data_IF_744944925079
#
_entry.id   IF_744944925079
#
_cell.length_a   1.000
_cell.length_b   1.000
_cell.length_c   1.000
_cell.angle_alpha   90.00
_cell.angle_beta   90.00
_cell.angle_gamma   90.00
#
_symmetry.space_group_name_H-M   'P 1'
#
loop_
_entity.id
_entity.type
_entity.pdbx_description
1 polymer ?
#
# COMPACT_ATOMS: atom_id res chain seq x y z
N UNK A 1 35.85 -1.92 -22.39
CA UNK A 1 34.97 -0.69 -22.88
C UNK A 1 34.30 -0.28 -21.83
N UNK A 2 34.01 0.86 -21.91
CA UNK A 2 33.03 1.57 -20.90
C UNK A 2 32.44 0.89 -19.99
N UNK A 3 32.15 1.29 -18.65
CA UNK A 3 31.35 1.00 -17.17
C UNK A 3 30.76 2.30 -17.28
N UNK A 4 28.92 1.39 -17.45
CA UNK A 4 27.99 2.36 -17.09
C UNK A 4 27.79 3.15 -15.64
N UNK A 5 28.22 4.40 -15.42
CA UNK A 5 27.63 4.53 -14.11
C UNK A 5 26.49 5.48 -14.17
N UNK A 6 25.57 4.53 -13.08
CA UNK A 6 23.74 4.91 -12.78
C UNK A 6 24.05 5.94 -11.91
N UNK A 7 23.93 7.32 -12.51
CA UNK A 7 23.59 8.57 -11.53
C UNK A 7 22.34 8.64 -10.78
N UNK A 8 22.32 8.46 -9.29
CA UNK A 8 21.16 8.21 -8.15
C UNK A 8 20.54 10.10 -8.51
N UNK A 9 19.53 10.30 -9.29
CA UNK A 9 18.66 11.39 -9.08
C UNK A 9 18.33 11.75 -7.36
N UNK A 10 18.42 12.19 -6.81
CA UNK A 10 18.07 12.77 -5.44
C UNK A 10 16.79 13.89 -5.96
N UNK A 11 15.34 13.63 -5.22
CA UNK A 11 14.31 13.66 -5.59
C UNK A 11 14.36 14.64 -3.92
N UNK A 12 14.61 15.95 -4.48
CA UNK A 12 14.27 17.15 -3.15
C UNK A 12 13.19 17.19 -2.69
N UNK A 13 12.01 16.99 -1.73
CA UNK A 13 10.84 17.02 -1.59
C UNK A 13 10.46 18.51 -0.73
N UNK A 14 10.99 19.35 -0.98
CA UNK A 14 10.66 20.68 -0.21
C UNK A 14 9.65 20.95 0.43
N UNK A 15 9.05 20.80 2.12
CA UNK A 15 7.68 20.85 2.56
C UNK A 15 7.93 22.11 3.20
N UNK A 16 7.21 23.31 2.40
CA UNK A 16 7.07 24.97 2.55
C UNK A 16 5.66 24.43 4.00
N UNK A 17 6.14 24.88 5.24
CA UNK A 17 5.71 25.44 6.38
C UNK A 17 5.61 26.85 6.90
N UNK A 18 4.64 27.59 6.71
CA UNK A 18 4.00 28.82 6.59
C UNK A 18 4.24 29.32 8.10
N UNK A 19 4.66 29.75 8.37
CA UNK A 19 4.84 30.57 9.73
C UNK A 19 4.84 32.46 9.56
N UNK A 20 3.36 32.73 9.45
CA UNK A 20 3.19 34.29 9.75
C UNK A 20 2.86 34.62 11.06
N UNK A 21 4.05 35.07 12.24
CA UNK A 21 3.73 35.92 13.43
C UNK A 21 4.57 37.06 13.24
N UNK A 22 3.14 38.15 13.17
CA UNK A 22 3.73 39.61 12.99
C UNK A 22 4.57 40.25 13.93
N UNK A 23 5.81 40.60 14.12
CA UNK A 23 6.39 41.14 14.79
C UNK A 23 6.11 42.44 14.86
N UNK A 24 5.51 43.09 15.48
CA UNK A 24 5.45 44.77 15.65
C UNK A 24 6.22 45.23 16.43
N UNK A 25 6.95 46.43 15.48
CA UNK A 25 8.22 47.07 16.48
C UNK A 25 7.68 47.74 18.10
N UNK A 26 8.98 47.57 18.83
CA UNK A 26 8.93 48.61 19.98
C UNK A 26 10.26 49.58 19.70
N UNK A 27 9.60 50.68 19.73
CA UNK A 27 10.51 51.57 19.33
C UNK A 27 10.85 52.04 21.07
N UNK A 28 12.54 52.16 20.93
CA UNK A 28 13.43 52.77 22.33
C UNK A 28 13.14 54.13 22.62
N UNK A 29 12.85 54.42 23.90
CA UNK A 29 12.50 55.77 23.73
C UNK A 29 12.91 55.97 25.52
N UNK A 30 14.19 56.24 25.81
CA UNK A 30 15.20 56.72 27.01
C UNK A 30 14.58 57.70 27.56
N UNK A 31 13.76 57.48 28.77
CA UNK A 31 14.19 59.05 29.86
C UNK A 31 14.60 58.07 30.78
N UNK A 32 15.48 59.37 31.84
CA UNK A 32 16.07 58.99 32.89
C UNK A 32 16.01 59.17 34.16
N UNK A 33 16.20 58.99 35.25
CA UNK A 33 16.36 58.89 36.85
C UNK A 33 14.99 59.40 37.61
N UNK A 34 15.00 59.14 39.03
CA UNK A 34 15.87 59.10 40.48
C UNK A 34 14.84 58.33 41.37
N UNK A 35 15.75 57.00 42.04
CA UNK A 35 15.36 57.35 43.69
C UNK A 35 14.18 56.36 44.72
N UNK A 36 14.45 55.27 45.47
CA UNK A 36 13.82 54.98 46.53
C UNK A 36 12.83 54.38 46.34
N UNK A 37 12.10 53.05 47.18
CA UNK A 37 12.66 52.48 48.43
C UNK A 37 11.88 51.37 48.53
N UNK A 38 12.92 50.81 48.87
CA UNK A 38 12.54 49.42 49.92
C UNK A 38 12.98 47.72 49.09
N UNK A 39 13.25 47.12 49.18
CA UNK A 39 13.29 45.77 49.05
C UNK A 39 12.74 44.97 50.01
N UNK A 40 11.53 44.55 49.91
CA UNK A 40 11.46 43.13 49.99
C UNK A 40 10.41 42.72 49.60
N UNK A 41 11.04 41.23 48.68
CA UNK A 41 10.57 39.77 48.55
C UNK A 41 9.42 39.31 48.40
N UNK A 42 8.96 39.15 47.42
CA UNK A 42 8.08 38.10 46.70
C UNK A 42 8.44 37.46 45.42
N UNK A 43 9.19 36.76 45.43
CA UNK A 43 9.55 35.73 44.39
C UNK A 43 7.92 34.78 44.34
N UNK A 44 7.29 35.26 43.97
CA UNK A 44 6.14 34.44 43.59
C UNK A 44 6.75 33.54 42.29
N UNK A 45 7.22 32.29 42.19
CA UNK A 45 8.21 31.22 41.91
C UNK A 45 6.80 30.80 40.83
N UNK A 46 6.48 31.78 39.52
CA UNK A 46 5.93 31.47 38.46
C UNK A 46 6.99 30.48 37.57
N UNK A 47 7.33 29.51 38.32
CA UNK A 47 7.87 28.04 37.75
C UNK A 47 6.83 27.64 36.47
N UNK A 48 6.94 27.78 35.11
CA UNK A 48 6.75 27.31 33.89
C UNK A 48 6.64 25.64 34.15
N UNK A 49 6.30 25.33 34.07
CA UNK A 49 6.49 23.61 34.05
C UNK A 49 6.43 23.36 32.82
N UNK A 50 7.71 23.55 32.24
CA UNK A 50 7.68 22.97 30.79
C UNK A 50 7.91 21.87 30.77
N UNK A 51 7.10 20.95 30.39
CA UNK A 51 7.18 19.62 29.98
C UNK A 51 7.81 19.12 28.65
N UNK A 52 8.98 18.08 29.41
CA UNK A 52 9.97 18.19 27.58
C UNK A 52 9.06 17.45 26.75
N UNK A 53 10.29 17.62 25.96
CA UNK A 53 9.39 16.96 23.98
C UNK A 53 10.65 15.76 24.23
N UNK A 54 9.83 14.40 23.71
CA UNK A 54 10.49 13.50 23.48
C UNK A 54 10.21 12.75 22.04
N UNK A 55 11.52 12.53 21.44
CA UNK A 55 11.39 12.00 20.07
C UNK A 55 10.91 10.08 19.76
N UNK A 56 10.21 10.44 18.95
CA UNK A 56 9.50 8.87 18.71
C UNK A 56 10.13 8.57 17.52
N UNK A 57 11.05 7.43 16.94
CA UNK A 57 11.35 7.64 15.37
C UNK A 57 11.09 5.81 15.38
N UNK A 58 10.52 5.84 14.42
CA UNK A 58 10.25 4.33 13.85
C UNK A 58 11.12 3.78 12.30
N UNK A 59 11.50 2.84 12.35
CA UNK A 59 12.30 2.43 11.35
C UNK A 59 11.70 0.89 10.23
N UNK A 60 11.78 0.95 8.94
CA UNK A 60 12.70 -0.31 8.57
C UNK A 60 13.24 -0.54 8.42
N UNK A 61 14.17 -1.82 9.06
CA UNK A 61 15.61 -1.98 8.73
C UNK A 61 16.36 -0.98 9.09
N UNK A 62 17.18 0.13 8.74
CA UNK A 62 18.04 1.38 8.98
C UNK A 62 17.24 2.47 8.23
N UNK A 63 16.07 2.24 7.70
CA UNK A 63 15.74 3.33 6.99
C UNK A 63 14.68 4.08 7.46
N UNK A 64 14.67 5.57 7.79
CA UNK A 64 13.54 5.98 8.34
C UNK A 64 12.51 6.44 7.88
N UNK A 65 11.57 5.42 8.68
CA UNK A 65 9.57 5.43 8.30
C UNK A 65 9.04 6.42 8.83
N UNK A 66 8.91 7.10 10.17
CA UNK A 66 8.43 7.82 10.53
C UNK A 66 8.88 8.45 11.91
N UNK A 67 8.77 9.97 11.95
CA UNK A 67 9.33 10.45 13.42
C UNK A 67 7.88 11.56 14.12
N UNK A 68 7.60 11.53 15.12
CA UNK A 68 6.58 12.24 15.96
C UNK A 68 7.43 12.64 16.99
N UNK A 69 6.75 13.44 17.77
CA UNK A 69 7.25 14.70 18.89
C UNK A 69 6.41 14.29 20.07
N UNK A 70 6.55 13.80 20.80
CA UNK A 70 6.02 13.74 22.36
C UNK A 70 6.09 14.34 23.56
N UNK A 71 5.00 14.89 24.10
CA UNK A 71 4.58 15.83 25.56
C UNK A 71 5.50 14.50 26.49
N UNK A 72 6.48 14.70 27.26
CA UNK A 72 6.66 13.80 28.60
C UNK A 72 5.59 14.17 29.73
N UNK A 73 5.83 12.63 29.75
CA UNK A 73 4.03 12.01 30.77
C UNK A 73 3.17 11.78 29.52
N UNK A 74 3.14 11.67 28.59
CA UNK A 74 1.73 10.81 27.46
C UNK A 74 2.44 10.05 27.19
N UNK A 75 0.89 9.34 26.22
CA UNK A 75 1.40 8.39 26.00
C UNK A 75 0.92 7.97 24.48
N UNK A 76 1.74 7.30 23.25
CA UNK A 76 1.38 7.59 21.70
C UNK A 76 0.49 6.44 21.41
N UNK A 77 0.27 6.50 20.23
CA UNK A 77 -0.42 6.14 19.32
C UNK A 77 0.15 4.88 18.15
N UNK A 78 -0.30 3.59 17.90
CA UNK A 78 0.47 2.98 17.10
C UNK A 78 0.51 3.61 15.65
N UNK A 79 1.52 3.91 15.15
CA UNK A 79 1.62 4.39 13.73
C UNK A 79 0.93 3.37 12.10
N UNK A 80 0.37 4.39 11.50
CA UNK A 80 0.25 2.97 10.30
C UNK A 80 1.40 2.08 9.92
N UNK A 81 0.98 0.89 9.93
CA UNK A 81 1.64 -0.34 9.59
C UNK A 81 2.73 -0.42 8.22
N UNK A 82 3.86 -0.06 8.40
CA UNK A 82 4.80 -0.10 7.49
C UNK A 82 4.67 -1.66 6.36
N UNK A 83 4.56 -1.44 5.25
CA UNK A 83 4.18 -2.75 4.16
C UNK A 83 5.68 -3.20 3.50
N UNK A 84 6.15 -4.77 3.73
CA UNK A 84 6.87 -4.67 3.01
C UNK A 84 6.79 -5.85 2.11
N UNK A 85 7.64 -6.14 1.04
CA UNK A 85 7.00 -6.85 -0.29
C UNK A 85 7.90 -8.46 -0.04
N UNK A 86 6.31 -9.15 0.28
CA UNK A 86 6.96 -10.80 0.86
C UNK A 86 6.48 -11.26 2.19
N UNK A 87 6.57 -10.07 3.03
CA UNK A 87 6.79 -9.81 4.36
C UNK A 87 5.33 -9.69 5.39
N UNK A 88 4.75 -10.23 6.38
CA UNK A 88 3.66 -9.38 7.00
C UNK A 88 4.50 -8.62 8.57
N UNK A 89 4.20 -7.60 8.34
CA UNK A 89 4.44 -6.50 9.42
C UNK A 89 3.90 -7.17 10.99
N UNK A 90 4.85 -7.50 11.66
CA UNK A 90 4.21 -8.58 12.81
C UNK A 90 4.01 -7.62 14.21
N UNK A 91 5.21 -6.58 14.42
CA UNK A 91 4.96 -5.56 15.75
C UNK A 91 6.78 -4.72 15.74
N UNK A 92 6.40 -3.78 16.47
CA UNK A 92 7.68 -3.13 16.99
C UNK A 92 8.34 -3.26 18.00
N UNK A 93 9.46 -3.22 17.66
CA UNK A 93 10.42 -3.40 18.55
C UNK A 93 11.64 -2.25 19.05
N UNK A 94 11.79 -1.91 20.57
CA UNK A 94 12.68 -1.69 21.03
C UNK A 94 13.76 -2.13 21.75
N UNK A 95 15.12 -1.83 21.21
CA UNK A 95 16.04 -2.41 22.03
C UNK A 95 16.24 -4.14 21.49
N UNK A 96 15.28 -4.40 20.27
CA UNK A 96 15.14 -5.90 19.87
C UNK A 96 14.76 -6.52 20.68
N UNK A 97 13.80 -6.20 21.67
CA UNK A 97 12.51 -7.11 22.54
C UNK A 97 10.98 -5.70 21.71
N UNK A 98 10.08 -7.10 21.65
CA UNK A 98 9.02 -6.56 21.28
C UNK A 98 7.93 -5.06 22.19
N UNK A 99 7.83 -4.39 21.49
CA UNK A 99 7.51 -2.83 22.30
C UNK A 99 5.73 -3.16 22.05
N UNK A 100 5.41 -2.32 23.81
CA UNK A 100 3.88 -2.33 23.64
C UNK A 100 3.27 -1.07 23.58
N UNK A 101 2.25 -0.39 23.43
CA UNK A 101 2.12 0.98 23.16
C UNK A 101 1.14 1.09 24.31
N UNK A 102 1.46 2.32 24.97
CA UNK A 102 0.25 2.52 26.34
C UNK A 102 1.52 2.85 27.32
N UNK A 103 2.73 2.75 27.40
CA UNK A 103 4.24 3.58 27.82
C UNK A 103 4.09 5.14 28.26
N UNK A 104 4.12 5.49 29.18
CA UNK A 104 4.44 6.88 29.22
C UNK A 104 5.51 7.20 28.81
N UNK A 105 5.81 8.54 27.92
CA UNK A 105 7.28 8.93 27.39
C UNK A 105 8.30 9.27 28.53
N UNK A 106 9.61 8.86 28.80
CA UNK A 106 10.31 9.54 29.48
C UNK A 106 11.85 9.94 29.21
N UNK A 107 11.75 9.23 27.60
CA UNK A 107 13.56 9.35 26.90
C UNK A 107 12.45 9.20 25.34
N UNK A 108 13.70 9.76 24.68
CA UNK A 108 13.75 9.58 23.20
C UNK A 108 13.71 7.81 22.68
N UNK A 109 12.85 7.36 21.97
CA UNK A 109 12.55 5.65 21.61
C UNK A 109 13.07 5.68 20.06
N UNK A 110 13.73 5.02 19.89
CA UNK A 110 13.98 4.37 18.34
C UNK A 110 13.01 2.91 18.53
N UNK A 111 12.10 2.71 17.23
CA UNK A 111 11.04 1.75 17.51
C UNK A 111 11.79 1.24 15.75
N UNK A 112 12.01 0.00 15.39
CA UNK A 112 12.09 -0.55 14.46
C UNK A 112 10.80 -2.03 14.58
N UNK A 113 10.37 -1.91 12.95
CA UNK A 113 9.63 -2.94 12.57
C UNK A 113 10.21 -4.24 12.25
N UNK A 114 9.68 -5.06 13.08
CA UNK A 114 9.70 -6.41 12.88
C UNK A 114 8.88 -7.48 11.79
N UNK A 115 8.98 -8.44 10.63
CA UNK A 115 8.54 -8.68 9.72
C UNK A 115 8.43 -10.27 9.72
N UNK A 116 7.41 -10.90 9.25
CA UNK A 116 7.94 -12.49 9.05
C UNK A 116 7.59 -12.47 7.92
N UNK A 117 8.95 -13.48 7.35
CA UNK A 117 8.43 -13.79 5.65
C UNK A 117 7.17 -14.64 5.24
N UNK A 118 6.88 -14.21 4.30
CA UNK A 118 5.48 -14.80 3.62
C UNK A 118 5.86 -15.90 3.39
N UNK A 119 5.58 -17.34 3.92
CA UNK A 119 5.69 -18.58 3.57
C UNK A 119 4.62 -19.33 3.03
N UNK A 120 4.51 -18.87 1.57
CA UNK A 120 3.89 -19.31 0.50
C UNK A 120 4.92 -20.18 -0.52
N UNK A 121 4.38 -20.95 -1.19
CA UNK A 121 4.90 -21.36 -2.16
C UNK A 121 5.51 -20.37 -3.43
N UNK A 122 6.69 -20.53 -4.08
CA UNK A 122 7.54 -19.46 -4.96
C UNK A 122 6.41 -19.61 -6.27
N UNK A 123 5.54 -20.89 -6.36
CA UNK A 123 4.80 -20.44 -7.61
C UNK A 123 3.78 -19.63 -7.28
N UNK A 124 3.21 -19.42 -5.60
CA UNK A 124 1.79 -18.36 -5.36
C UNK A 124 2.57 -16.85 -5.55
N UNK A 125 4.04 -16.87 -5.64
CA UNK A 125 4.29 -14.98 -5.79
C UNK A 125 4.63 -14.45 -6.88
N UNK A 126 4.47 -13.28 -7.65
CA UNK A 126 4.90 -12.61 -8.10
C UNK A 126 5.70 -11.49 -7.82
N UNK A 127 6.73 -11.38 -7.87
CA UNK A 127 7.53 -10.85 -7.35
C UNK A 127 8.05 -9.02 -7.65
N UNK A 128 7.86 -9.55 -9.45
CA UNK A 128 7.91 -7.88 -9.87
C UNK A 128 6.72 -6.72 -9.28
N UNK A 129 5.61 -7.33 -9.42
CA UNK A 129 4.04 -6.58 -8.70
C UNK A 129 4.06 -6.69 -7.16
N UNK A 130 5.30 -7.63 -6.44
CA UNK A 130 4.52 -7.94 -5.07
C UNK A 130 2.85 -8.68 -4.54
N UNK A 131 2.77 -9.42 -5.74
CA UNK A 131 1.57 -9.93 -5.75
C UNK A 131 1.81 -11.63 -5.10
N UNK A 132 0.78 -11.64 -3.96
CA UNK A 132 0.78 -12.72 -3.05
C UNK A 132 -0.70 -13.65 -3.50
N UNK A 133 -0.66 -14.77 -4.08
CA UNK A 133 -2.24 -15.37 -3.98
C UNK A 133 -1.82 -16.72 -3.42
N UNK A 134 -3.29 -17.10 -2.66
CA UNK A 134 -3.91 -18.34 -2.01
C UNK A 134 -4.77 -19.05 -3.00
N UNK A 135 -5.37 -20.34 -2.84
CA UNK A 135 -6.21 -21.24 -3.39
C UNK A 135 -7.96 -20.83 -3.45
N UNK A 136 -7.98 -19.89 -1.64
CA UNK A 136 -8.63 -20.01 -1.16
C UNK A 136 -9.27 -17.88 -1.19
N UNK A 137 -7.94 -17.82 -1.87
CA UNK A 137 -8.80 -15.93 -2.26
C UNK A 137 -9.14 -15.67 -3.00
N UNK A 138 -10.03 -14.98 -2.82
CA UNK A 138 -10.90 -13.65 -3.67
C UNK A 138 -10.36 -12.56 -4.51
N UNK A 139 -10.08 -12.81 -5.97
CA UNK A 139 -9.22 -12.36 -6.74
C UNK A 139 -10.08 -11.53 -8.05
N UNK A 140 -9.79 -10.14 -7.83
CA UNK A 140 -10.67 -9.70 -9.55
C UNK A 140 -9.76 -8.80 -9.52
N UNK A 141 -8.51 -8.49 -9.98
CA UNK A 141 -7.68 -7.50 -10.34
C UNK A 141 -7.08 -8.11 -11.82
N UNK A 142 -6.17 -7.60 -12.33
CA UNK A 142 -5.65 -8.39 -13.44
C UNK A 142 -4.57 -9.02 -13.56
N UNK A 143 -3.70 -8.49 -12.30
CA UNK A 143 -2.63 -9.32 -11.88
C UNK A 143 -2.47 -10.47 -11.12
N UNK A 144 -3.27 -10.20 -10.10
CA UNK A 144 -3.63 -11.34 -9.03
C UNK A 144 -4.67 -12.17 -9.52
N UNK A 145 -5.67 -12.01 -10.57
CA UNK A 145 -6.15 -13.14 -11.44
C UNK A 145 -5.42 -14.21 -12.36
N UNK A 146 -4.68 -13.16 -13.13
CA UNK A 146 -3.59 -13.91 -14.05
C UNK A 146 -2.56 -14.78 -13.34
N UNK A 147 -2.17 -14.40 -12.15
CA UNK A 147 -1.61 -15.10 -11.33
C UNK A 147 -2.17 -16.29 -10.73
N UNK A 148 -3.05 -16.16 -10.31
CA UNK A 148 -3.92 -17.79 -9.93
C UNK A 148 -3.89 -18.25 -10.68
N UNK A 149 -4.77 -17.80 -12.13
CA UNK A 149 -5.17 -19.20 -13.26
C UNK A 149 -3.67 -19.52 -13.72
N UNK A 150 -2.70 -19.15 -13.56
CA UNK A 150 -0.98 -19.65 -13.97
C UNK A 150 -0.58 -20.33 -12.78
N UNK A 151 -1.22 -20.46 -11.91
CA UNK A 151 -0.49 -21.27 -10.45
C UNK A 151 -1.70 -22.60 -10.34
N UNK A 152 -3.36 -21.81 -10.31
CA UNK A 152 -4.06 -23.18 -9.37
C UNK A 152 -5.27 -23.48 -11.24
N UNK A 153 -4.61 -23.06 -12.47
CA UNK A 153 -5.37 -23.85 -13.45
C UNK A 153 -6.96 -23.62 -13.16
N UNK A 154 -7.61 -22.73 -12.51
CA UNK A 154 -9.39 -22.75 -12.81
C UNK A 154 -9.61 -21.56 -12.23
N UNK A 155 -10.19 -20.67 -11.88
CA UNK A 155 -10.77 -19.63 -11.56
C UNK A 155 -10.71 -19.43 -10.07
N UNK A 156 -10.31 -18.18 -9.45
CA UNK A 156 -11.05 -17.97 -8.23
C UNK A 156 -12.34 -18.02 -7.92
N UNK A 157 -12.86 -18.71 -6.87
CA UNK A 157 -14.13 -18.95 -6.13
C UNK A 157 -14.74 -17.71 -6.41
N UNK A 158 -14.81 -16.34 -6.39
CA UNK A 158 -15.73 -15.57 -6.00
C UNK A 158 -16.05 -15.06 -7.85
N UNK A 159 -15.63 -15.71 -9.05
CA UNK A 159 -16.01 -15.83 -10.62
C UNK A 159 -17.60 -16.92 -10.27
N UNK A 160 -18.43 -16.45 -11.22
CA UNK A 160 -19.90 -17.34 -11.19
C UNK A 160 -19.97 -16.82 -12.89
N UNK A 161 -20.62 -17.83 -13.79
CA UNK A 161 -21.00 -17.66 -14.69
C UNK A 161 -22.49 -16.59 -15.10
N UNK A 162 -22.88 -15.99 -16.17
CA UNK A 162 -24.38 -15.01 -16.43
C UNK A 162 -24.93 -15.96 -15.91
N UNK A 163 -25.36 -17.39 -16.20
CA UNK A 163 -26.35 -18.05 -15.72
C UNK A 163 -26.29 -18.35 -14.28
N UNK A 164 -25.41 -18.30 -13.58
CA UNK A 164 -25.17 -18.61 -12.22
C UNK A 164 -25.58 -17.40 -11.60
N UNK A 165 -25.47 -16.39 -12.02
CA UNK A 165 -25.55 -14.96 -11.78
C UNK A 165 -27.28 -14.43 -11.84
N UNK A 166 -28.08 -15.20 -12.49
CA UNK A 166 -29.27 -15.43 -12.72
C UNK A 166 -29.71 -13.90 -12.64
N UNK A 167 -29.61 -13.20 -14.08
CA UNK A 167 -30.09 -11.83 -13.97
C UNK A 167 -29.56 -11.01 -12.52
N UNK A 168 -28.71 -11.25 -12.11
CA UNK A 168 -28.58 -10.45 -10.67
C UNK A 168 -27.02 -9.71 -11.03
N UNK A 169 -26.59 -9.95 -12.20
CA UNK A 169 -24.98 -9.57 -12.70
C UNK A 169 -24.87 -8.40 -11.55
N UNK A 170 -25.60 -7.02 -12.17
CA UNK A 170 -25.19 -5.85 -11.09
C UNK A 170 -25.08 -5.22 -10.12
N UNK A 171 -25.67 -6.55 -8.79
CA UNK A 171 -26.07 -6.95 -7.43
C UNK A 171 -24.81 -7.75 -7.19
N UNK A 172 -23.83 -8.72 -7.71
CA UNK A 172 -23.48 -9.66 -7.52
C UNK A 172 -22.35 -9.37 -6.08
N UNK A 173 -21.55 -7.95 -6.45
CA UNK A 173 -20.44 -7.62 -6.13
C UNK A 173 -20.63 -6.86 -4.55
N UNK A 174 -19.63 -7.46 -3.66
CA UNK A 174 -19.49 -6.58 -2.44
C UNK A 174 -18.32 -6.38 -2.43
N UNK A 175 -17.65 -5.53 -0.90
CA UNK A 175 -16.21 -5.69 -0.87
C UNK A 175 -15.46 -6.74 -0.76
N UNK A 176 -16.81 -7.58 0.76
CA UNK A 176 -15.94 -8.34 0.99
C UNK A 176 -15.90 -9.76 -0.08
N UNK A 177 -17.24 -9.70 -0.73
CA UNK A 177 -17.15 -10.92 -1.28
C UNK A 177 -16.41 -10.92 -2.57
N UNK A 178 -16.28 -10.00 -3.68
CA UNK A 178 -15.43 -9.63 -4.98
C UNK A 178 -16.08 -10.29 -5.85
N UNK A 179 -17.08 -10.84 -5.99
CA UNK A 179 -18.00 -11.49 -7.06
C UNK A 179 -18.46 -10.82 -8.36
N UNK A 180 -17.50 -11.51 -8.95
CA UNK A 180 -17.30 -11.43 -10.61
C UNK A 180 -17.70 -12.36 -11.53
N UNK A 181 -18.32 -11.99 -13.11
CA UNK A 181 -18.95 -12.72 -14.25
C UNK A 181 -17.48 -13.16 -14.32
N UNK A 182 -17.62 -15.02 -14.94
CA UNK A 182 -16.87 -15.74 -15.32
C UNK A 182 -16.71 -16.80 -15.64
N UNK A 183 -16.39 -17.49 -16.49
CA UNK A 183 -16.37 -18.92 -16.98
C UNK A 183 -17.00 -19.46 -18.27
N UNK A 184 -17.44 -18.36 -18.46
CA UNK A 184 -18.45 -18.53 -19.72
C UNK A 184 -17.21 -18.62 -21.05
N UNK A 185 -17.79 -19.28 -22.55
CA UNK A 185 -17.30 -19.84 -23.63
C UNK A 185 -17.42 -18.26 -24.47
N UNK A 186 -15.53 -18.12 -24.37
CA UNK A 186 -15.37 -16.79 -25.16
C UNK A 186 -15.36 -17.41 -26.94
N UNK A 187 -15.68 -17.02 -28.07
CA UNK A 187 -15.87 -17.75 -28.90
C UNK A 187 -14.62 -17.15 -29.57
N UNK A 188 -13.92 -16.07 -29.19
CA UNK A 188 -12.81 -15.84 -30.61
C UNK A 188 -13.60 -15.10 -32.07
N UNK A 189 -14.24 -14.50 -32.05
CA UNK A 189 -15.15 -14.53 -33.42
C UNK A 189 -14.34 -13.48 -34.51
N UNK A 190 -13.51 -12.96 -33.50
CA UNK A 190 -12.52 -11.83 -34.37
C UNK A 190 -11.74 -12.54 -34.84
N UNK A 191 -10.98 -13.52 -34.33
CA UNK A 191 -9.54 -14.41 -34.45
C UNK A 191 -8.67 -13.82 -33.59
N UNK A 192 -8.88 -12.65 -33.17
CA UNK A 192 -7.54 -11.84 -32.49
C UNK A 192 -6.48 -12.54 -31.53
N UNK A 193 -7.74 -13.93 -31.13
CA UNK A 193 -6.66 -15.03 -30.28
C UNK A 193 -6.10 -15.78 -31.23
N UNK A 194 -5.12 -16.95 -30.89
CA UNK A 194 -4.64 -17.71 -31.27
C UNK A 194 -5.74 -19.20 -32.13
N UNK A 195 -5.87 -19.37 -32.87
CA UNK A 195 -6.72 -20.53 -33.70
C UNK A 195 -5.60 -21.55 -33.81
N UNK A 196 -6.30 -22.73 -33.26
CA UNK A 196 -5.41 -23.97 -33.73
C UNK A 196 -6.53 -25.18 -32.98
N UNK A 197 -6.52 -26.11 -33.51
CA UNK A 197 -7.17 -27.57 -33.40
C UNK A 197 -7.75 -27.81 -31.61
N UNK A 198 -8.88 -28.01 -31.26
CA UNK A 198 -9.02 -28.41 -30.06
C UNK A 198 -8.62 -26.93 -29.15
N UNK A 199 -8.28 -25.84 -28.95
CA UNK A 199 -8.15 -24.52 -28.54
C UNK A 199 -9.25 -24.44 -28.06
N UNK A 200 -9.83 -23.89 -26.85
CA UNK A 200 -11.45 -23.58 -26.54
C UNK A 200 -10.68 -22.27 -25.14
N UNK A 201 -11.62 -21.21 -25.65
CA UNK A 201 -11.18 -20.07 -25.04
C UNK A 201 -12.38 -19.44 -23.38
N UNK A 202 -12.06 -18.98 -22.62
CA UNK A 202 -13.09 -18.46 -21.30
C UNK A 202 -12.71 -17.07 -20.77
N UNK A 203 -13.46 -16.45 -21.40
CA UNK A 203 -13.69 -14.85 -20.35
C UNK A 203 -13.79 -14.66 -18.95
N UNK A 204 -13.43 -13.86 -18.52
CA UNK A 204 -13.90 -13.39 -17.17
C UNK A 204 -13.74 -11.66 -16.95
N UNK A 205 -14.69 -11.39 -16.11
CA UNK A 205 -14.43 -9.76 -15.67
C UNK A 205 -13.17 -9.13 -14.78
N UNK A 206 -12.69 -8.41 -15.18
CA UNK A 206 -11.46 -7.78 -14.47
C UNK A 206 -11.91 -6.33 -13.75
N UNK A 207 -11.58 -6.18 -12.00
CA UNK A 207 -12.06 -4.79 -11.80
C UNK A 207 -13.36 -4.94 -11.95
N UNK A 208 -14.34 -5.52 -11.44
CA UNK A 208 -16.27 -5.00 -11.48
C UNK A 208 -15.89 -5.17 -10.11
N UNK A 209 -17.01 -3.94 -9.69
CA UNK A 209 -16.77 -3.48 -8.56
C UNK A 209 -18.57 -2.91 -8.23
N UNK A 210 -19.49 -3.90 -8.57
CA UNK A 210 -21.40 -3.52 -9.18
C UNK A 210 -21.37 -2.78 -9.83
N UNK A 211 -22.67 -3.18 -10.33
CA UNK A 211 -23.31 -2.11 -11.02
C UNK A 211 -22.89 -2.79 -12.68
N UNK A 212 -22.91 -1.64 -13.03
CA UNK A 212 -22.18 -1.67 -15.00
C UNK A 212 -20.97 -2.60 -15.00
N UNK A 213 -21.17 -3.88 -15.40
CA UNK A 213 -20.15 -4.42 -16.25
C UNK A 213 -18.84 -3.42 -16.79
N UNK A 214 -17.38 -3.33 -16.84
CA UNK A 214 -16.60 -2.45 -17.47
C UNK A 214 -15.86 -2.69 -19.21
N UNK A 215 -15.23 -2.95 -19.50
CA UNK A 215 -14.50 -3.11 -20.46
C UNK A 215 -13.06 -4.27 -20.17
N UNK A 216 -13.30 -4.33 -19.48
CA UNK A 216 -11.55 -5.06 -18.83
C UNK A 216 -12.08 -6.64 -18.94
N UNK A 217 -11.16 -7.03 -19.33
CA UNK A 217 -11.64 -8.87 -19.35
C UNK A 217 -10.37 -9.67 -19.71
N UNK A 218 -9.94 -10.79 -18.63
CA UNK A 218 -9.08 -11.89 -19.01
C UNK A 218 -10.03 -13.15 -19.88
N UNK A 219 -9.24 -13.32 -21.08
CA UNK A 219 -9.75 -14.48 -21.46
C UNK A 219 -8.63 -15.59 -21.52
N UNK A 220 -8.43 -16.68 -21.22
CA UNK A 220 -7.47 -17.69 -21.31
C UNK A 220 -7.93 -19.29 -21.43
N UNK A 221 -7.23 -19.80 -22.61
CA UNK A 221 -7.51 -20.97 -23.10
C UNK A 221 -7.24 -22.14 -22.64
N UNK A 222 -7.76 -23.21 -22.79
CA UNK A 222 -7.73 -24.92 -21.92
C UNK A 222 -6.76 -25.22 -21.79
N UNK A 223 -5.17 -24.74 -22.44
CA UNK A 223 -4.11 -24.92 -21.77
C UNK A 223 -3.07 -24.12 -20.98
N UNK A 224 -3.74 -22.81 -20.40
CA UNK A 224 -4.06 -21.92 -19.62
C UNK A 224 -2.79 -20.49 -19.96
N UNK A 225 -2.67 -20.86 -21.77
CA UNK A 225 -2.52 -19.13 -21.77
C UNK A 225 -3.49 -18.30 -21.61
N UNK A 226 -3.04 -16.94 -20.98
CA UNK A 226 -3.95 -16.26 -20.58
C UNK A 226 -3.83 -14.56 -21.17
N UNK A 227 -4.60 -13.96 -21.70
CA UNK A 227 -4.43 -12.85 -22.36
C UNK A 227 -5.56 -11.74 -21.69
N UNK A 228 -5.19 -10.36 -21.70
CA UNK A 228 -6.39 -9.58 -20.85
C UNK A 228 -6.84 -8.18 -21.98
N UNK A 229 -7.45 -7.90 -21.92
CA UNK A 229 -8.35 -6.96 -22.98
C UNK A 229 -8.78 -5.43 -22.15
N UNK A 230 -7.78 -4.69 -22.38
CA UNK A 230 -8.62 -3.45 -21.69
C UNK A 230 -9.24 -2.58 -22.25
N UNK A 231 -9.89 -2.76 -23.40
CA UNK A 231 -10.60 -2.06 -24.65
C UNK A 231 -11.51 -3.31 -25.43
N UNK A 232 -12.60 -3.51 -24.38
CA UNK A 232 -13.76 -4.47 -24.60
C UNK A 232 -13.41 -5.93 -25.98
N UNK A 233 -12.10 -6.22 -25.68
CA UNK A 233 -11.41 -7.25 -26.93
C UNK A 233 -11.25 -6.80 -28.15
N UNK A 234 -10.78 -5.44 -28.12
CA UNK A 234 -10.32 -4.65 -29.33
C UNK A 234 -8.89 -5.10 -29.39
N UNK A 235 -8.23 -5.26 -28.47
CA UNK A 235 -6.50 -5.88 -28.48
C UNK A 235 -6.34 -6.52 -27.37
N UNK A 236 -5.10 -6.98 -27.52
CA UNK A 236 -4.75 -7.99 -25.99
C UNK A 236 -3.33 -7.99 -25.81
N UNK A 237 -2.97 -7.99 -24.64
CA UNK A 237 -1.71 -8.82 -23.87
C UNK A 237 -1.87 -9.92 -24.05
N UNK A 238 -0.64 -10.81 -23.59
CA UNK A 238 -0.86 -12.17 -23.35
C UNK A 238 0.41 -12.01 -22.00
N UNK A 239 0.00 -12.60 -20.89
CA UNK A 239 0.69 -12.85 -20.26
C UNK A 239 1.75 -13.84 -20.10
N UNK A 240 2.62 -13.69 -19.36
CA UNK A 240 4.26 -14.92 -19.42
C UNK A 240 4.36 -15.06 -18.58
N UNK A 241 4.01 -16.45 -18.59
CA UNK A 241 4.10 -16.96 -16.89
C UNK A 241 5.04 -17.42 -16.03
N UNK A 242 6.18 -17.51 -16.83
CA UNK A 242 7.73 -17.58 -16.27
C UNK A 242 8.24 -16.27 -15.98
N UNK A 243 8.24 -15.51 -17.21
CA UNK A 243 8.39 -13.78 -16.68
C UNK A 243 7.85 -13.24 -15.50
N UNK A 244 6.48 -13.58 -15.39
CA UNK A 244 5.53 -12.74 -14.65
C UNK A 244 5.02 -11.44 -15.79
N UNK A 245 5.76 -11.19 -16.65
CA UNK A 245 5.39 -9.84 -17.46
C UNK A 245 3.94 -10.09 -18.37
N UNK A 246 3.57 -8.54 -18.76
CA UNK A 246 2.51 -8.79 -19.90
C UNK A 246 3.16 -8.39 -21.32
N UNK A 247 3.19 -8.87 -22.83
CA UNK A 247 3.33 -8.28 -23.65
C UNK A 247 2.22 -8.10 -24.68
N UNK A 248 2.49 -7.57 -25.38
CA UNK A 248 1.44 -7.26 -26.78
C UNK A 248 1.30 -8.71 -27.14
N UNK A 249 0.34 -8.95 -27.69
CA UNK A 249 -0.14 -9.46 -28.91
C UNK A 249 -0.54 -9.70 -30.01
#
# INVERSE_FOLDING_TARGET
MKGITMKKTLLLLTLMILSIFSLSSCDTLDIPFNNSDKQVDNVDDQTSNIKKTYTVTYYDEDNLYLSEDILEGESFTEPTLPTKDGFTFKYWTKDSIPYTFGTIISSNIDLYAHFEAINVDAKDVDPINNIVVTEDGLYNQKDEVALYIATYHKLPSNYMTKAEADNRISSIWTEDNKASIGGDTFYNREGLLPISLGITYTELDIDYSGSRRNAKRIVYSNDFRIFYTGNHYGSFLEYDKETREWKSY
#
